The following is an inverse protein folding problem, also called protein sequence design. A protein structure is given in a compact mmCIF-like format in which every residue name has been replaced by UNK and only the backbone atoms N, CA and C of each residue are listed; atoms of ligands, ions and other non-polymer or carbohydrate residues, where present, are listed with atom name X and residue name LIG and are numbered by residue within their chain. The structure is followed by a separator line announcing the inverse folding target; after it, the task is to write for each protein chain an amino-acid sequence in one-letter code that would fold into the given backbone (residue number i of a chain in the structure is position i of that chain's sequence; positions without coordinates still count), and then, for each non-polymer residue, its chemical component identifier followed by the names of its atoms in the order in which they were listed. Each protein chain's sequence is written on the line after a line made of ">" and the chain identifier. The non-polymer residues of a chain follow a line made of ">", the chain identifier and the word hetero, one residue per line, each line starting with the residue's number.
data_IF_936367969053
#
_entry.id   IF_936367969053
#
_cell.length_a   1.000
_cell.length_b   1.000
_cell.length_c   1.000
_cell.angle_alpha   90.00
_cell.angle_beta   90.00
_cell.angle_gamma   90.00
#
_symmetry.space_group_name_H-M   'P 1'
#
loop_
_entity.id
_entity.type
_entity.pdbx_description
1 polymer ?
#
# COMPACT_ATOMS: atom_id res chain seq x y z
N UNK A 1 -59.26 -5.36 68.76
CA UNK A 1 -58.12 -4.88 67.54
C UNK A 1 -58.58 -3.96 66.17
N UNK A 2 -57.81 -2.82 66.01
CA UNK A 2 -58.36 -1.89 65.06
C UNK A 2 -57.30 -2.18 64.09
N UNK A 3 -57.17 -2.91 62.81
CA UNK A 3 -56.56 -3.06 61.99
C UNK A 3 -57.07 -1.76 61.46
N UNK A 4 -55.72 -0.94 60.56
CA UNK A 4 -55.28 -0.11 60.26
C UNK A 4 -55.26 -0.19 58.82
N UNK A 5 -56.20 0.35 58.07
CA UNK A 5 -56.28 0.20 56.54
C UNK A 5 -56.00 1.12 55.64
N UNK A 6 -54.71 1.67 56.27
CA UNK A 6 -54.26 3.42 55.19
C UNK A 6 -52.78 3.24 54.80
N UNK A 7 -52.43 1.88 54.27
CA UNK A 7 -51.40 1.51 53.18
C UNK A 7 -51.26 1.24 52.10
N UNK A 8 -52.44 1.97 51.03
CA UNK A 8 -51.97 1.91 49.87
C UNK A 8 -51.54 2.81 49.22
N UNK A 9 -50.69 2.14 48.84
CA UNK A 9 -49.68 3.01 48.15
C UNK A 9 -50.34 3.40 47.36
N UNK A 10 -50.40 5.24 47.42
CA UNK A 10 -51.02 6.26 45.60
C UNK A 10 -49.74 5.75 44.46
N UNK A 11 -50.18 4.51 43.88
CA UNK A 11 -49.32 5.18 42.21
C UNK A 11 -49.62 6.15 41.67
N UNK A 12 -48.78 7.31 41.97
CA UNK A 12 -48.18 8.94 41.10
C UNK A 12 -48.75 8.78 39.93
N UNK A 13 -50.05 8.96 39.39
CA UNK A 13 -50.49 8.81 38.63
C UNK A 13 -49.61 10.28 37.59
N UNK A 14 -48.69 9.57 36.26
CA UNK A 14 -48.14 10.50 35.54
C UNK A 14 -48.91 11.32 35.06
N UNK A 15 -48.56 12.84 34.85
CA UNK A 15 -49.62 13.68 33.97
C UNK A 15 -49.83 13.25 32.51
N UNK A 16 -51.21 13.42 32.85
CA UNK A 16 -51.57 13.41 30.98
C UNK A 16 -50.69 13.87 30.03
N UNK A 17 -50.19 15.17 30.08
CA UNK A 17 -48.95 15.83 29.25
C UNK A 17 -47.56 15.34 29.22
N UNK A 18 -46.82 14.47 30.30
CA UNK A 18 -45.82 13.46 29.74
C UNK A 18 -46.02 12.21 29.39
N UNK A 19 -47.09 11.75 29.76
CA UNK A 19 -47.52 11.04 28.59
C UNK A 19 -47.57 10.82 26.83
N UNK A 20 -48.13 12.27 27.02
CA UNK A 20 -48.12 12.43 25.57
C UNK A 20 -46.89 12.91 25.11
N UNK A 21 -45.82 13.51 25.30
CA UNK A 21 -44.78 13.97 25.07
C UNK A 21 -43.68 13.09 25.07
N UNK A 22 -44.03 12.03 25.75
CA UNK A 22 -43.24 10.86 25.68
C UNK A 22 -43.26 10.01 24.73
N UNK A 23 -44.81 9.78 24.14
CA UNK A 23 -45.50 9.01 23.24
C UNK A 23 -44.88 9.76 22.23
N UNK A 24 -44.95 11.23 21.79
CA UNK A 24 -44.16 11.50 20.59
C UNK A 24 -42.93 11.21 20.33
N UNK A 25 -42.32 12.02 21.75
CA UNK A 25 -40.67 11.49 21.70
C UNK A 25 -40.34 10.28 21.13
N UNK A 26 -41.21 9.38 21.80
CA UNK A 26 -40.36 7.95 20.88
C UNK A 26 -41.21 7.22 19.45
N UNK A 27 -41.97 8.10 19.03
CA UNK A 27 -42.63 8.02 17.35
C UNK A 27 -41.79 8.66 16.58
N UNK A 28 -41.29 10.20 17.15
CA UNK A 28 -40.17 10.84 16.48
C UNK A 28 -38.65 9.65 16.61
N UNK A 29 -38.04 9.60 17.65
CA UNK A 29 -37.15 8.43 17.28
C UNK A 29 -37.54 7.22 16.98
N UNK A 30 -38.56 6.23 16.71
CA UNK A 30 -38.70 5.77 15.77
C UNK A 30 -38.35 6.02 14.10
N UNK A 31 -39.11 7.26 14.20
CA UNK A 31 -39.29 7.60 12.65
C UNK A 31 -37.58 7.99 12.26
N UNK A 32 -36.91 8.00 13.38
CA UNK A 32 -35.05 8.63 13.23
C UNK A 32 -34.35 7.94 13.00
N UNK A 33 -35.01 6.71 13.66
CA UNK A 33 -33.81 5.21 13.20
C UNK A 33 -34.03 4.62 12.23
N UNK A 34 -35.45 4.87 11.74
CA UNK A 34 -36.01 4.02 10.17
C UNK A 34 -35.48 4.66 9.03
N UNK A 35 -35.10 6.28 9.37
CA UNK A 35 -34.92 7.20 8.38
C UNK A 35 -33.52 6.65 8.26
N UNK A 36 -32.68 6.75 9.44
CA UNK A 36 -31.27 6.32 9.77
C UNK A 36 -30.96 4.98 8.94
N UNK A 37 -31.83 3.90 9.01
CA UNK A 37 -31.40 2.49 8.75
C UNK A 37 -31.72 2.53 7.53
N UNK A 38 -32.56 3.75 6.58
CA UNK A 38 -33.20 3.06 5.27
C UNK A 38 -31.58 4.19 4.49
N UNK A 39 -31.31 5.30 5.21
CA UNK A 39 -30.20 6.15 4.55
C UNK A 39 -29.21 5.31 4.97
N UNK A 40 -28.95 4.46 5.92
CA UNK A 40 -27.84 3.58 5.48
C UNK A 40 -27.65 2.64 4.57
N UNK A 41 -28.90 1.94 4.33
CA UNK A 41 -28.54 1.03 3.09
C UNK A 41 -28.90 1.74 2.08
N UNK A 42 -29.25 2.88 1.56
CA UNK A 42 -28.93 3.40 0.52
C UNK A 42 -27.46 3.74 0.23
N UNK A 43 -26.45 4.19 1.43
CA UNK A 43 -25.73 4.58 1.00
C UNK A 43 -24.69 3.10 1.08
N UNK A 44 -25.06 2.25 1.72
CA UNK A 44 -23.78 1.28 1.53
C UNK A 44 -24.61 0.64 0.21
N UNK A 45 -25.77 0.49 -0.25
CA UNK A 45 -26.00 0.30 -1.88
C UNK A 45 -25.29 0.32 -3.12
N UNK A 46 -25.69 2.10 -2.77
CA UNK A 46 -24.43 3.17 -3.55
C UNK A 46 -22.99 2.98 -3.65
N UNK A 47 -22.57 2.40 -2.58
CA UNK A 47 -20.99 2.37 -2.11
C UNK A 47 -20.95 0.97 -2.95
N UNK A 48 -21.80 0.30 -2.30
CA UNK A 48 -21.23 -1.53 -3.51
C UNK A 48 -21.02 -1.25 -4.96
N UNK A 49 -22.37 -0.71 -5.08
CA UNK A 49 -22.65 -0.31 -6.74
C UNK A 49 -21.56 0.65 -7.22
N UNK A 50 -20.65 1.63 -6.79
CA UNK A 50 -19.70 2.07 -7.31
C UNK A 50 -18.42 1.49 -7.11
N UNK A 51 -18.16 0.67 -5.98
CA UNK A 51 -16.75 0.04 -6.12
C UNK A 51 -16.86 -1.34 -7.13
N UNK A 52 -18.36 -1.84 -7.42
CA UNK A 52 -18.40 -2.79 -9.03
C UNK A 52 -18.05 -2.11 -10.15
N UNK A 53 -18.41 -0.74 -10.09
CA UNK A 53 -18.35 0.13 -11.35
C UNK A 53 -16.67 0.44 -11.28
N UNK A 54 -16.00 0.73 -10.48
CA UNK A 54 -14.55 1.03 -10.43
C UNK A 54 -13.72 -0.05 -10.76
N UNK A 55 -14.19 -1.21 -10.51
CA UNK A 55 -13.57 -2.77 -10.64
C UNK A 55 -13.88 -3.14 -11.95
N UNK A 56 -15.09 -3.00 -12.80
CA UNK A 56 -15.72 -3.59 -13.83
C UNK A 56 -15.04 -2.35 -15.47
N UNK A 57 -14.32 -1.19 -14.14
CA UNK A 57 -13.13 -0.54 -15.35
C UNK A 57 -11.95 -0.66 -15.23
N UNK A 58 -11.30 -1.70 -14.28
CA UNK A 58 -10.04 -2.46 -14.00
C UNK A 58 -9.62 -3.28 -15.60
N UNK A 59 -8.17 -2.88 -15.98
CA UNK A 59 -7.72 -3.72 -16.64
C UNK A 59 -7.71 -5.66 -16.50
N UNK A 60 -7.95 -6.37 -17.27
CA UNK A 60 -7.79 -7.34 -17.23
C UNK A 60 -6.98 -8.10 -16.44
N UNK A 61 -6.02 -8.73 -15.72
CA UNK A 61 -5.40 -9.04 -15.15
C UNK A 61 -4.56 -10.32 -15.75
N UNK A 62 -5.64 -10.52 -16.84
CA UNK A 62 -5.00 -11.99 -17.93
C UNK A 62 -4.05 -11.50 -19.16
N UNK A 63 -4.04 -10.28 -19.48
CA UNK A 63 -4.01 -9.52 -20.47
C UNK A 63 -2.89 -8.39 -20.27
N UNK A 64 -2.87 -8.66 -18.60
CA UNK A 64 -1.80 -7.07 -18.16
C UNK A 64 0.12 -8.35 -18.01
N UNK A 65 1.24 -7.71 -18.86
CA UNK A 65 2.12 -7.52 -18.30
C UNK A 65 2.22 -7.05 -16.86
N UNK A 66 2.73 -7.69 -15.71
CA UNK A 66 3.28 -7.07 -14.57
C UNK A 66 5.08 -7.30 -14.66
N UNK A 67 5.58 -7.70 -15.65
CA UNK A 67 6.65 -7.96 -15.55
C UNK A 67 7.45 -7.11 -16.18
N UNK A 68 8.41 -6.40 -15.75
CA UNK A 68 9.20 -5.32 -16.29
C UNK A 68 9.39 -5.13 -17.76
N UNK A 69 8.90 -4.37 -18.27
CA UNK A 69 8.28 -4.26 -19.42
C UNK A 69 9.96 -3.36 -20.69
N UNK A 70 10.81 -3.10 -19.80
CA UNK A 70 11.96 -2.67 -20.71
C UNK A 70 13.12 -2.11 -20.11
N UNK A 71 13.83 -3.35 -20.83
CA UNK A 71 15.44 -3.53 -20.56
C UNK A 71 16.53 -2.97 -21.44
N UNK A 72 17.82 -2.23 -21.03
CA UNK A 72 18.43 -1.55 -21.75
C UNK A 72 18.71 -2.70 -23.11
N UNK A 73 19.17 -1.78 -24.37
CA UNK A 73 19.35 -2.28 -25.33
C UNK A 73 20.83 -2.08 -25.69
N UNK A 74 21.54 -3.04 -25.56
CA UNK A 74 23.43 -3.09 -25.63
C UNK A 74 23.47 -3.07 -27.17
N UNK A 75 24.65 -2.43 -27.95
CA UNK A 75 24.96 -2.60 -29.23
C UNK A 75 26.59 -3.38 -28.80
N UNK A 76 26.84 -4.71 -29.06
CA UNK A 76 27.75 -5.46 -29.00
C UNK A 76 28.78 -5.61 -30.12
N UNK A 77 30.22 -5.35 -29.82
CA UNK A 77 31.02 -5.55 -31.33
C UNK A 77 31.11 -6.89 -31.73
N UNK A 78 31.46 -7.05 -32.55
CA UNK A 78 32.09 -8.68 -33.15
C UNK A 78 32.99 -9.71 -31.89
N UNK A 79 33.52 -8.79 -31.22
CA UNK A 79 34.32 -9.71 -29.88
C UNK A 79 33.25 -9.99 -28.56
N UNK A 80 31.63 -9.86 -28.76
CA UNK A 80 30.47 -9.77 -27.63
C UNK A 80 30.68 -8.87 -26.78
N UNK A 81 31.50 -7.56 -26.69
CA UNK A 81 32.23 -6.79 -25.90
C UNK A 81 30.71 -5.29 -26.36
N UNK A 82 30.12 -4.93 -25.26
CA UNK A 82 28.97 -4.23 -25.26
C UNK A 82 29.92 -3.03 -25.46
N UNK A 83 29.78 -2.45 -26.77
CA UNK A 83 30.46 -1.10 -27.02
C UNK A 83 29.25 0.22 -26.80
N UNK A 84 27.83 -0.05 -27.28
CA UNK A 84 26.96 0.87 -26.52
C UNK A 84 25.90 0.39 -26.28
N UNK A 85 25.99 1.34 -24.78
CA UNK A 85 23.99 0.96 -24.28
C UNK A 85 23.10 2.30 -24.83
N UNK A 86 22.10 1.51 -25.72
CA UNK A 86 21.42 2.26 -26.06
C UNK A 86 20.28 2.51 -25.39
N UNK A 87 19.84 3.70 -24.39
CA UNK A 87 18.84 3.18 -22.79
C UNK A 87 17.64 4.90 -23.49
N UNK A 88 16.86 4.76 -23.39
CA UNK A 88 15.74 5.99 -23.65
C UNK A 88 15.83 6.44 -21.56
N UNK A 89 15.41 7.19 -21.46
CA UNK A 89 15.50 7.53 -20.03
C UNK A 89 14.68 6.82 -19.01
N UNK A 90 14.09 6.17 -18.84
CA UNK A 90 13.15 4.90 -18.61
C UNK A 90 13.78 4.03 -18.69
N UNK A 91 14.82 3.66 -20.07
CA UNK A 91 14.74 2.03 -19.41
C UNK A 91 15.99 1.32 -19.35
N UNK A 92 17.25 2.16 -18.18
CA UNK A 92 18.23 1.43 -17.35
C UNK A 92 17.83 0.56 -16.59
N UNK A 93 17.26 -0.73 -16.82
CA UNK A 93 16.80 -1.50 -16.50
C UNK A 93 17.86 -2.90 -16.12
N UNK A 94 18.66 -3.97 -15.72
CA UNK A 94 19.33 -5.20 -15.69
C UNK A 94 18.41 -5.71 -14.88
N UNK A 95 17.60 -6.92 -15.93
CA UNK A 95 17.00 -8.24 -14.84
C UNK A 95 17.99 -9.14 -14.10
N UNK A 96 17.44 -8.90 -12.96
CA UNK A 96 18.37 -10.38 -12.28
C UNK A 96 16.99 -11.21 -11.96
N UNK A 97 17.04 -12.84 -11.45
CA UNK A 97 16.70 -13.48 -10.68
C UNK A 97 16.56 -13.66 -9.50
N UNK A 98 15.74 -13.46 -8.45
CA UNK A 98 15.60 -13.83 -6.98
C UNK A 98 16.67 -13.94 -6.11
N UNK A 99 17.04 -15.60 -6.53
CA UNK A 99 18.70 -15.97 -6.27
C UNK A 99 19.39 -15.52 -6.32
N UNK A 100 19.56 -14.49 -7.46
CA UNK A 100 21.24 -13.56 -7.32
C UNK A 100 20.86 -12.69 -6.48
N UNK A 101 19.60 -12.14 -6.08
CA UNK A 101 19.68 -10.72 -4.80
C UNK A 101 19.94 -11.17 -3.31
N UNK A 102 20.85 -10.61 -3.00
CA UNK A 102 21.05 -11.26 -1.57
C UNK A 102 20.24 -10.93 -0.50
N UNK A 103 19.63 -12.28 0.58
CA UNK A 103 18.37 -12.13 1.41
C UNK A 103 18.35 -10.67 2.13
N UNK A 104 19.84 -10.11 2.79
CA UNK A 104 19.77 -8.83 3.26
C UNK A 104 18.89 -7.91 2.52
N UNK A 105 18.79 -7.48 1.32
CA UNK A 105 18.22 -6.67 0.72
C UNK A 105 16.81 -7.18 0.24
N UNK A 106 16.23 -8.43 0.09
CA UNK A 106 15.27 -8.27 -0.05
C UNK A 106 14.38 -8.66 1.51
N UNK A 107 15.10 -8.86 2.86
CA UNK A 107 14.63 -8.56 4.08
C UNK A 107 14.10 -6.93 3.78
N UNK A 108 15.40 -6.16 3.88
CA UNK A 108 15.52 -4.90 3.92
C UNK A 108 14.58 -4.03 3.21
N UNK A 109 14.33 -4.82 2.27
CA UNK A 109 13.18 -3.99 1.23
C UNK A 109 11.80 -4.50 1.67
N UNK A 110 11.68 -5.93 2.42
CA UNK A 110 10.12 -6.11 2.93
C UNK A 110 10.22 -5.84 4.28
N UNK A 111 11.02 -5.38 5.30
CA UNK A 111 10.80 -4.81 6.19
C UNK A 111 10.20 -3.57 5.90
N UNK A 112 10.68 -2.86 5.26
CA UNK A 112 10.64 -1.13 5.37
C UNK A 112 9.17 -0.76 4.28
N UNK A 113 8.76 -1.52 3.58
CA UNK A 113 7.86 -1.62 2.81
C UNK A 113 6.63 -2.32 3.13
N UNK A 114 6.74 -3.23 3.24
CA UNK A 114 5.68 -4.64 3.55
C UNK A 114 5.81 -5.55 4.67
N UNK A 115 5.71 -5.37 5.63
CA UNK A 115 6.59 -6.06 7.31
C UNK A 115 5.49 -7.71 6.82
N UNK A 116 4.61 -7.35 6.41
CA UNK A 116 3.72 -8.64 6.17
C UNK A 116 3.44 -8.89 4.81
N UNK A 117 4.41 -9.01 3.94
CA UNK A 117 4.64 -9.47 2.79
C UNK A 117 4.15 -11.25 2.43
N UNK A 118 4.57 -11.94 3.38
CA UNK A 118 4.41 -13.21 3.11
C UNK A 118 3.28 -13.93 3.76
N UNK A 119 2.65 -12.94 4.46
CA UNK A 119 1.13 -13.30 5.28
C UNK A 119 -0.18 -12.46 4.65
N UNK A 120 0.06 -11.33 3.94
CA UNK A 120 -1.52 -11.35 3.45
C UNK A 120 -1.49 -11.91 1.88
N UNK A 121 -2.76 -11.36 1.65
CA UNK A 121 -2.66 -12.17 -0.22
C UNK A 121 -3.37 -10.94 -1.02
N UNK A 122 -2.06 -9.36 -1.20
CA UNK A 122 -2.32 -8.63 -2.21
C UNK A 122 -3.15 -7.59 -1.50
N UNK A 123 -3.56 -7.61 -0.44
CA UNK A 123 -3.97 -5.95 0.61
C UNK A 123 -3.35 -6.52 2.21
N UNK A 124 -2.74 -5.69 2.31
CA UNK A 124 -2.41 -5.36 3.98
C UNK A 124 -3.64 -5.04 5.08
N UNK A 125 -4.77 -5.44 5.29
CA UNK A 125 -5.79 -5.18 6.14
C UNK A 125 -5.23 -4.76 7.71
N UNK A 126 -4.42 -5.00 8.21
CA UNK A 126 -3.81 -4.53 9.62
C UNK A 126 -2.91 -3.56 9.66
N UNK A 127 -2.22 -3.48 7.93
CA UNK A 127 -1.33 -1.94 8.25
C UNK A 127 -2.11 -0.81 7.67
N UNK A 128 -3.10 -1.53 6.94
CA UNK A 128 -4.47 -0.04 6.46
C UNK A 128 -5.07 0.51 7.87
N UNK A 129 -5.52 -0.11 8.88
CA UNK A 129 -5.78 0.01 10.25
C UNK A 129 -4.66 0.63 11.15
N UNK A 130 -3.55 0.49 10.92
CA UNK A 130 -2.64 1.00 11.78
C UNK A 130 -2.36 1.98 11.15
N UNK A 131 -2.19 2.36 10.40
CA UNK A 131 -2.01 3.60 9.08
C UNK A 131 -3.50 4.48 9.62
N UNK A 132 -4.37 4.60 9.62
CA UNK A 132 -5.81 4.97 9.95
C UNK A 132 -5.82 4.92 11.52
N UNK A 133 -5.04 4.35 12.29
CA UNK A 133 -4.91 4.85 13.72
C UNK A 133 -4.28 5.75 13.98
N UNK A 134 -2.77 5.68 13.07
CA UNK A 134 -2.17 6.36 13.38
C UNK A 134 -2.25 7.65 13.04
N UNK A 135 -2.74 7.71 11.49
CA UNK A 135 -3.57 9.42 10.48
C UNK A 135 -4.36 9.82 11.60
N UNK A 136 -5.44 9.24 12.15
CA UNK A 136 -6.39 9.97 13.19
C UNK A 136 -5.89 10.41 14.22
N UNK A 137 -4.55 10.02 15.38
CA UNK A 137 -4.45 10.44 16.29
C UNK A 137 -3.22 11.19 16.49
N UNK A 138 -2.20 11.20 14.73
CA UNK A 138 -1.09 12.12 14.60
C UNK A 138 -1.74 13.33 14.29
N UNK A 139 -2.60 12.94 13.15
CA UNK A 139 -3.10 14.10 12.02
C UNK A 139 -2.27 13.85 10.93
N UNK A 140 -1.48 12.86 10.58
CA UNK A 140 -0.01 12.58 10.11
C UNK A 140 -0.25 11.11 9.38
N UNK A 141 -1.35 11.54 7.97
CA UNK A 141 -1.38 10.47 7.08
C UNK A 141 -0.62 9.71 6.23
N UNK A 142 0.79 10.37 6.64
CA UNK A 142 2.84 9.80 6.08
C UNK A 142 2.45 8.53 6.10
N UNK A 143 1.92 7.38 6.64
CA UNK A 143 2.59 6.43 6.86
C UNK A 143 1.80 5.54 6.17
N UNK A 144 2.82 4.87 5.25
CA UNK A 144 2.46 4.22 3.83
C UNK A 144 1.74 2.71 4.30
N UNK A 145 0.54 2.48 3.34
CA UNK A 145 -0.31 1.45 3.93
C UNK A 145 -0.44 0.43 2.48
N UNK A 146 0.56 0.80 1.50
CA UNK A 146 0.33 -0.15 0.08
C UNK A 146 1.39 -1.18 0.03
N UNK A 147 0.64 -2.43 -0.56
CA UNK A 147 1.74 -3.44 -0.09
C UNK A 147 2.46 -3.61 -1.36
N UNK A 148 3.95 -4.61 -1.43
CA UNK A 148 4.82 -4.10 -2.30
C UNK A 148 4.04 -4.79 -3.87
N UNK A 149 2.92 -5.93 -4.03
CA UNK A 149 1.93 -6.74 -4.79
C UNK A 149 1.48 -4.79 -5.15
N UNK A 150 0.25 -4.37 -4.58
CA UNK A 150 0.30 -2.82 -4.94
C UNK A 150 1.11 -1.89 -5.62
N UNK A 151 1.98 -1.64 -4.94
CA UNK A 151 3.53 -1.30 -5.69
C UNK A 151 3.63 -1.61 -7.11
N UNK A 152 3.93 -2.80 -7.56
CA UNK A 152 4.20 -3.54 -8.34
C UNK A 152 3.29 -3.16 -9.35
N UNK A 153 1.85 -3.44 -9.08
CA UNK A 153 0.77 -2.95 -10.38
C UNK A 153 0.80 -1.37 -10.73
N UNK A 154 0.96 -0.41 -9.63
CA UNK A 154 1.43 0.90 -9.65
C UNK A 154 2.18 1.24 -10.74
N UNK A 155 3.27 0.68 -10.74
CA UNK A 155 4.74 0.80 -11.41
C UNK A 155 4.59 0.52 -12.69
N UNK A 156 4.24 -0.65 -13.34
CA UNK A 156 3.58 -1.78 -14.46
C UNK A 156 2.07 -1.35 -15.27
N UNK A 157 0.96 -1.57 -14.26
CA UNK A 157 -0.10 -0.79 -15.21
C UNK A 157 -0.42 0.28 -15.05
N UNK A 158 -0.18 1.25 -14.63
CA UNK A 158 -0.91 2.46 -14.32
C UNK A 158 0.09 3.61 -14.48
N UNK A 159 1.27 3.41 -15.69
CA UNK A 159 2.28 4.31 -15.99
C UNK A 159 2.09 6.00 -15.78
N UNK A 160 0.66 6.36 -15.82
CA UNK A 160 0.10 7.80 -15.85
C UNK A 160 -0.01 7.74 -14.34
N UNK A 161 0.48 7.37 -13.22
CA UNK A 161 0.12 7.47 -11.98
C UNK A 161 0.70 8.86 -11.43
N UNK A 162 1.78 9.54 -12.13
CA UNK A 162 2.75 10.36 -11.52
C UNK A 162 1.84 11.79 -12.02
N UNK A 163 0.90 11.74 -13.21
CA UNK A 163 0.66 13.11 -14.08
C UNK A 163 -0.89 13.19 -13.22
N UNK A 164 -1.49 12.06 -12.61
CA UNK A 164 -2.70 12.08 -12.09
C UNK A 164 -2.74 13.24 -11.00
N UNK A 165 -3.77 14.22 -10.84
CA UNK A 165 -3.54 15.17 -9.90
C UNK A 165 -4.81 15.19 -9.22
N UNK A 166 -6.22 14.96 -9.92
CA UNK A 166 -7.11 14.95 -9.51
C UNK A 166 -7.82 13.73 -7.99
N UNK A 167 -8.69 13.50 -7.02
CA UNK A 167 -8.48 12.81 -6.31
C UNK A 167 -9.59 11.91 -6.56
N UNK A 168 -10.00 12.29 -7.41
CA UNK A 168 -11.13 11.15 -8.13
C UNK A 168 -10.32 9.69 -8.87
N UNK A 169 -9.59 10.53 -9.56
CA UNK A 169 -8.81 9.42 -10.36
C UNK A 169 -7.60 8.61 -9.75
N UNK A 170 -6.88 9.47 -8.44
CA UNK A 170 -6.01 8.74 -7.61
C UNK A 170 -7.06 7.70 -6.46
N UNK A 171 -7.94 7.92 -6.23
CA UNK A 171 -9.36 6.97 -5.69
C UNK A 171 -9.43 5.72 -6.63
N UNK A 172 -10.09 6.35 -7.78
CA UNK A 172 -10.14 5.13 -8.96
C UNK A 172 -9.01 3.88 -9.37
N UNK A 173 -7.48 4.45 -9.38
CA UNK A 173 -6.70 3.69 -9.36
C UNK A 173 -6.61 2.85 -8.12
N UNK A 174 -6.38 3.58 -6.87
CA UNK A 174 -6.08 3.04 -6.01
C UNK A 174 -7.36 1.76 -5.31
N UNK A 175 -8.43 1.97 -5.70
CA UNK A 175 -9.31 0.58 -5.84
C UNK A 175 -9.11 -0.04 -7.05
N UNK A 176 -8.41 -0.09 -7.77
CA UNK A 176 -8.41 -0.89 -8.77
C UNK A 176 -6.35 -1.58 -8.95
N UNK A 177 -5.63 -0.82 -8.23
CA UNK A 177 -4.57 -1.39 -7.63
C UNK A 177 -4.62 -2.59 -6.31
N UNK A 178 -5.57 -2.31 -5.56
CA UNK A 178 -6.15 -3.35 -4.36
C UNK A 178 -6.67 -4.53 -5.05
N UNK A 179 -7.74 -4.32 -6.09
CA UNK A 179 -8.55 -5.50 -6.63
C UNK A 179 -7.33 -6.73 -7.65
N UNK A 180 -6.49 -5.98 -8.26
CA UNK A 180 -5.74 -6.56 -9.19
C UNK A 180 -4.62 -7.31 -8.43
N UNK A 181 -3.98 -6.40 -6.97
CA UNK A 181 -3.28 -7.15 -6.13
C UNK A 181 -4.04 -8.38 -5.71
N UNK A 182 -4.83 -8.07 -5.48
CA UNK A 182 -5.72 -9.73 -4.83
C UNK A 182 -5.83 -11.07 -6.03
N UNK A 183 -5.81 -10.14 -7.70
CA UNK A 183 -5.88 -11.46 -8.60
C UNK A 183 -4.62 -11.66 -8.56
N UNK A 184 -3.77 -10.86 -8.73
CA UNK A 184 -2.41 -11.07 -9.00
C UNK A 184 -1.89 -12.16 -8.14
N UNK A 185 -1.67 -11.95 -6.54
CA UNK A 185 -1.74 -13.56 -6.16
C UNK A 185 -2.54 -14.64 -6.09
N UNK A 186 -3.47 -14.71 -6.59
CA UNK A 186 -3.61 -15.93 -7.06
C UNK A 186 -3.11 -16.70 -8.36
N UNK A 187 -2.05 -15.58 -8.93
CA UNK A 187 -1.66 -16.34 -10.18
C UNK A 187 0.02 -16.13 -10.06
N UNK A 188 0.37 -15.59 -9.24
CA UNK A 188 2.04 -15.32 -9.10
C UNK A 188 1.75 -15.88 -7.35
N UNK A 189 3.61 -16.29 -7.47
CA UNK A 189 4.24 -16.16 -6.46
C UNK A 189 3.82 -15.50 -5.27
N UNK A 190 4.69 -15.20 -4.07
CA UNK A 190 5.28 -14.39 -3.39
C UNK A 190 6.55 -13.68 -3.84
N UNK A 191 7.69 -14.56 -3.81
CA UNK A 191 8.76 -14.54 -4.54
C UNK A 191 8.71 -13.80 -6.19
N UNK A 192 7.66 -14.19 -7.35
CA UNK A 192 7.73 -13.88 -8.22
C UNK A 192 7.29 -12.27 -7.89
N UNK A 193 6.39 -12.13 -7.38
CA UNK A 193 6.33 -10.84 -6.86
C UNK A 193 7.08 -9.75 -6.87
N UNK A 194 7.43 -10.56 -5.61
CA UNK A 194 9.35 -9.62 -5.05
C UNK A 194 10.10 -9.67 -6.05
N UNK A 195 10.58 -10.45 -6.88
CA UNK A 195 11.53 -10.40 -7.98
C UNK A 195 10.91 -9.53 -8.77
N UNK A 196 10.14 -9.43 -9.52
CA UNK A 196 9.40 -8.15 -10.38
C UNK A 196 9.05 -7.30 -9.89
N UNK A 197 8.91 -6.67 -8.45
CA UNK A 197 9.06 -5.88 -7.84
C UNK A 197 10.72 -5.00 -7.67
N UNK A 198 11.66 -6.01 -7.31
CA UNK A 198 12.80 -5.19 -7.29
C UNK A 198 13.69 -5.16 -8.22
N UNK A 199 12.87 -5.70 -9.43
CA UNK A 199 13.51 -5.41 -10.87
C UNK A 199 12.58 -4.36 -11.66
N UNK A 200 11.60 -3.79 -10.93
CA UNK A 200 11.08 -2.47 -11.41
C UNK A 200 11.04 -1.32 -10.81
N UNK A 201 11.64 -1.22 -9.74
CA UNK A 201 11.11 0.32 -8.55
C UNK A 201 12.54 0.79 -9.29
N UNK A 202 11.82 1.82 -9.02
CA UNK A 202 12.35 3.46 -8.88
C UNK A 202 13.70 3.46 -7.61
N UNK A 203 15.06 3.52 -8.34
CA UNK A 203 15.83 4.02 -6.99
C UNK A 203 16.47 5.04 -7.38
N UNK A 204 15.91 6.29 -8.19
CA UNK A 204 16.90 7.42 -8.09
C UNK A 204 18.00 7.04 -9.02
N UNK A 205 18.40 8.89 -9.97
CA UNK A 205 19.31 8.53 -10.48
C UNK A 205 19.67 7.84 -12.17
N UNK A 206 18.20 8.14 -12.37
CA UNK A 206 17.76 7.01 -13.58
C UNK A 206 17.92 5.81 -13.32
N UNK A 207 17.91 4.96 -11.89
CA UNK A 207 18.25 3.19 -11.88
C UNK A 207 17.10 3.01 -11.87
N UNK A 208 16.66 2.05 -12.33
CA UNK A 208 15.29 1.05 -12.24
C UNK A 208 16.04 -0.61 -12.05
N UNK A 209 14.96 -0.93 -10.85
CA UNK A 209 15.31 -2.08 -10.36
C UNK A 209 16.51 -2.16 -9.69
N UNK A 210 16.75 -3.04 -8.38
CA UNK A 210 18.05 -3.04 -8.03
C UNK A 210 19.50 -3.53 -8.55
N UNK A 211 19.22 -3.89 -9.54
CA UNK A 211 20.91 -4.55 -10.23
C UNK A 211 21.44 -3.08 -10.87
N UNK A 212 20.36 -2.12 -11.21
CA UNK A 212 20.78 -0.86 -11.94
C UNK A 212 21.26 0.28 -10.54
N UNK A 213 20.61 0.18 -9.85
CA UNK A 213 20.92 0.69 -8.74
C UNK A 213 22.71 0.29 -7.94
N UNK A 214 22.29 -1.29 -7.86
CA UNK A 214 23.98 -1.29 -7.24
C UNK A 214 24.66 -0.95 -8.30
N UNK A 215 25.08 -1.14 -9.69
CA UNK A 215 25.73 -0.49 -10.41
C UNK A 215 26.01 0.80 -10.31
N UNK A 216 25.32 1.58 -10.28
CA UNK A 216 24.86 3.15 -10.13
C UNK A 216 25.44 3.64 -8.71
N UNK A 217 25.50 2.87 -7.34
CA UNK A 217 25.78 3.76 -6.19
C UNK A 217 26.90 2.94 -5.78
N UNK A 218 27.56 1.57 -5.99
CA UNK A 218 28.60 1.14 -5.86
C UNK A 218 29.38 0.41 -6.90
N UNK A 219 28.93 0.90 -8.21
CA UNK A 219 29.78 0.07 -9.16
C UNK A 219 29.80 -1.98 -8.76
N UNK A 220 29.05 -2.54 -8.29
CA UNK A 220 29.04 -3.69 -8.08
C UNK A 220 27.99 -4.72 -8.67
N UNK A 221 27.85 -5.46 -9.23
CA UNK A 221 26.92 -6.28 -8.87
C UNK A 221 25.61 -6.63 -8.32
N UNK A 222 24.63 -6.66 -7.96
CA UNK A 222 23.55 -7.10 -6.93
C UNK A 222 23.83 -8.16 -6.06
N UNK A 223 24.36 -9.32 -6.29
CA UNK A 223 24.92 -10.37 -6.07
C UNK A 223 26.14 -10.10 -4.93
N UNK A 224 26.68 -8.84 -4.92
CA UNK A 224 28.14 -8.54 -4.08
C UNK A 224 27.77 -7.40 -3.22
N UNK A 225 26.53 -6.99 -2.86
CA UNK A 225 26.00 -6.04 -1.76
C UNK A 225 26.61 -6.46 -0.64
N UNK A 226 26.42 -6.14 0.08
CA UNK A 226 26.76 -6.14 1.57
C UNK A 226 25.16 -5.99 2.49
N UNK A 227 25.47 -6.70 3.85
CA UNK A 227 23.60 -5.51 4.52
C UNK A 227 23.79 -3.89 4.56
N UNK A 228 25.03 -3.34 4.59
CA UNK A 228 25.12 -1.95 4.55
C UNK A 228 24.43 -1.49 2.98
N UNK A 229 25.21 -1.77 2.11
CA UNK A 229 24.99 -1.82 0.69
C UNK A 229 22.93 -1.56 0.22
N UNK A 230 22.80 -3.04 0.74
CA UNK A 230 21.69 -3.39 0.80
C UNK A 230 20.68 -2.50 1.66
N UNK A 231 20.80 -2.10 2.55
CA UNK A 231 19.93 -1.20 3.56
C UNK A 231 20.33 0.50 2.94
N UNK A 232 20.92 0.99 2.18
CA UNK A 232 21.48 2.09 1.20
C UNK A 232 20.27 1.97 0.50
N UNK A 233 20.31 1.13 -0.77
CA UNK A 233 19.44 0.82 -1.43
C UNK A 233 17.73 0.51 -1.54
N UNK A 234 17.80 0.13 0.08
CA UNK A 234 16.55 -0.02 0.23
C UNK A 234 15.81 1.28 0.95
N UNK A 235 16.83 2.27 1.12
CA UNK A 235 16.40 3.67 1.73
C UNK A 235 15.92 4.55 0.88
N UNK A 236 16.02 4.02 -0.96
CA UNK A 236 15.71 5.13 -1.80
C UNK A 236 14.51 4.95 -2.07
N UNK A 237 13.93 3.17 -1.96
CA UNK A 237 12.35 3.24 -2.03
C UNK A 237 10.82 4.22 -1.85
N UNK A 238 11.12 4.83 -0.84
CA UNK A 238 10.15 5.99 0.01
C UNK A 238 10.02 6.94 -1.13
N UNK A 239 11.52 8.02 -1.22
CA UNK A 239 11.79 8.89 -1.72
C UNK A 239 12.85 9.04 -2.42
N UNK A 240 13.19 8.53 -3.63
CA UNK A 240 14.06 8.48 -4.14
C UNK A 240 14.77 9.61 -4.89
N UNK A 241 14.57 10.92 -4.61
CA UNK A 241 15.37 12.48 -4.71
C UNK A 241 15.55 12.65 -3.36
N UNK A 242 14.44 12.35 -2.55
CA UNK A 242 15.15 12.70 -0.45
C UNK A 242 16.21 11.84 -0.12
N UNK A 243 16.30 10.58 -0.31
CA UNK A 243 17.05 9.94 0.21
C UNK A 243 18.10 9.11 -0.49
N UNK A 244 18.79 10.04 -1.67
CA UNK A 244 19.72 9.50 -2.73
C UNK A 244 20.90 9.94 -1.78
N UNK A 245 21.86 8.67 -2.00
CA UNK A 245 22.71 8.28 -1.34
C UNK A 245 23.94 9.83 -2.14
N UNK A 246 23.83 9.53 -2.97
CA UNK A 246 25.00 10.91 -3.35
C UNK A 246 24.68 12.46 -3.22
N UNK A 247 23.22 12.39 -3.18
CA UNK A 247 23.07 13.88 -3.04
C UNK A 247 22.48 14.27 -1.81
N UNK A 248 22.15 13.47 -0.82
CA UNK A 248 21.70 13.06 0.48
C UNK A 248 21.86 12.31 1.32
N UNK A 249 23.41 12.14 1.48
CA UNK A 249 23.57 10.82 2.12
C UNK A 249 23.16 10.92 3.70
N UNK A 250 23.29 11.85 4.25
CA UNK A 250 22.63 12.26 6.09
C UNK A 250 21.07 11.44 5.87
N UNK A 251 20.17 11.85 4.53
CA UNK A 251 18.63 11.63 5.40
C UNK A 251 18.79 9.90 4.75
N UNK A 252 19.63 9.72 4.02
CA UNK A 252 20.03 8.17 3.70
C UNK A 252 20.45 7.49 4.87
N UNK A 253 21.27 7.92 5.66
CA UNK A 253 22.01 7.30 6.89
C UNK A 253 20.90 6.98 7.78
N UNK A 254 19.97 8.21 8.10
CA UNK A 254 19.24 8.49 9.06
C UNK A 254 17.81 7.26 8.58
N UNK A 255 17.72 7.03 7.67
CA UNK A 255 16.86 6.41 6.71
C UNK A 255 17.36 4.36 7.33
N UNK A 256 18.45 4.60 7.14
CA UNK A 256 18.43 3.11 7.05
C UNK A 256 19.10 2.85 8.32
N UNK A 257 19.15 3.61 9.50
CA UNK A 257 19.14 3.41 11.23
C UNK A 257 17.33 2.45 11.22
N UNK A 258 16.61 3.26 10.60
CA UNK A 258 14.76 2.83 10.53
C UNK A 258 14.61 1.65 10.31
N UNK A 259 15.50 1.56 8.67
CA UNK A 259 15.53 0.13 8.26
C UNK A 259 16.24 -1.00 8.91
N UNK A 260 17.40 -0.72 9.86
CA UNK A 260 17.70 -2.06 10.66
C UNK A 260 17.43 -2.42 11.66
N UNK A 261 16.36 -1.34 12.19
CA UNK A 261 16.32 -1.31 13.38
C UNK A 261 14.61 -2.46 12.73
N UNK A 262 13.90 -2.33 12.08
CA UNK A 262 12.75 -3.12 11.62
C UNK A 262 13.37 -4.06 11.32
N UNK A 263 14.31 -4.37 10.66
CA UNK A 263 15.05 -5.98 10.53
C UNK A 263 14.77 -6.33 11.45
N UNK A 264 16.07 -6.12 12.87
CA UNK A 264 15.78 -6.70 13.79
C UNK A 264 14.74 -7.12 14.84
N UNK A 265 13.64 -5.62 14.54
CA UNK A 265 12.08 -6.18 15.09
C UNK A 265 11.63 -7.45 14.38
N UNK A 266 11.90 -7.36 13.18
CA UNK A 266 11.25 -8.82 12.31
C UNK A 266 11.97 -10.10 12.41
N UNK A 267 13.10 -9.74 13.16
CA UNK A 267 13.69 -11.06 13.47
C UNK A 267 14.74 -11.63 11.56
N UNK A 268 15.01 -10.57 11.36
CA UNK A 268 16.17 -10.58 9.87
C UNK A 268 17.62 -10.14 10.53
#
# INVERSE_FOLDING_TARGET
>A
MNFDKNHVARKKSIPTGTRIFRRISLTALKIFLVLLLFCVILGTAAGVGMIKGLIASAPNIDSLSVAPAESATYIYNTGNKPVQKLAESTSNRILVKLDQIPEDLQHAIVAVEDERFYRHHGIDIQGIARAAVIGITSGDFSEGASTITQQLIKNNVFTDWVTQTALSQKLRRKFQEQYLALQLEKKMSKDQILQDYLNTINLGASSYGVQAAAKRYFNKDVSQLNLSESTVIAGITQNPTLYNPIINPDENAKRRKIILQKMVDQGY
#
